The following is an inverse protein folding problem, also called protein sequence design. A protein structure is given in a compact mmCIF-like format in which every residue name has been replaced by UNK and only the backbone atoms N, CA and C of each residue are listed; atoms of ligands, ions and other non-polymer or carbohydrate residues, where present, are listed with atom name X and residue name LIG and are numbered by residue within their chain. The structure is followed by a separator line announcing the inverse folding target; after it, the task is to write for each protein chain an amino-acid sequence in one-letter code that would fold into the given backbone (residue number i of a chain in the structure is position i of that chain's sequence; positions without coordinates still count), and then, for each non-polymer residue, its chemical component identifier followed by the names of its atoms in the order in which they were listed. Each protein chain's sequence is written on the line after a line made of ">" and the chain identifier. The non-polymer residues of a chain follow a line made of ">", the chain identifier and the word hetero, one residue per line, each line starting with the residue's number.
data_IF_740921114696
#
_entry.id   IF_740921114696
#
_cell.length_a   1.000
_cell.length_b   1.000
_cell.length_c   1.000
_cell.angle_alpha   90.00
_cell.angle_beta   90.00
_cell.angle_gamma   90.00
#
_symmetry.space_group_name_H-M   'P 1'
#
loop_
_entity.id
_entity.type
_entity.pdbx_description
1 polymer ?
#
# COMPACT_ATOMS: atom_id res chain seq x y z
N UNK A 1 -3.50 -15.68 -16.35
CA UNK A 1 -3.92 -15.95 -15.12
C UNK A 1 -5.01 -14.03 -14.89
N UNK A 2 -6.18 -14.05 -15.58
CA UNK A 2 -6.18 -12.11 -15.30
C UNK A 2 -7.08 -12.38 -14.05
N UNK A 3 -6.52 -12.15 -13.08
CA UNK A 3 -7.36 -12.08 -11.63
C UNK A 3 -8.30 -10.57 -11.92
N UNK A 4 -9.54 -10.81 -11.22
CA UNK A 4 -10.70 -9.54 -11.62
C UNK A 4 -9.66 -8.89 -10.75
N UNK A 5 -9.38 -7.52 -11.24
CA UNK A 5 -8.95 -6.17 -10.12
C UNK A 5 -10.64 -5.92 -9.85
N UNK A 6 -10.92 -5.95 -8.67
CA UNK A 6 -12.61 -5.11 -8.58
C UNK A 6 -12.36 -3.81 -8.54
N UNK A 7 -13.15 -3.27 -9.43
CA UNK A 7 -13.34 -1.93 -10.08
C UNK A 7 -13.42 -1.02 -9.41
N UNK A 8 -12.68 -0.90 -8.19
CA UNK A 8 -13.52 0.37 -6.90
C UNK A 8 -11.72 1.24 -6.69
N UNK A 9 -11.12 0.74 -7.12
CA UNK A 9 -9.65 1.76 -6.91
C UNK A 9 -8.94 1.84 -8.06
N UNK A 10 -9.31 2.90 -8.52
CA UNK A 10 -8.69 3.94 -9.47
C UNK A 10 -7.18 3.76 -9.75
N UNK A 11 -6.73 3.63 -11.17
CA UNK A 11 -5.10 3.81 -11.48
C UNK A 11 -4.32 4.61 -10.43
N UNK A 12 -5.04 5.69 -10.46
CA UNK A 12 -4.08 6.98 -9.46
C UNK A 12 -4.36 6.60 -8.12
N UNK A 13 -5.22 6.09 -7.91
CA UNK A 13 -5.15 5.41 -6.43
C UNK A 13 -4.09 4.26 -6.35
N UNK A 14 -4.23 3.19 -7.05
CA UNK A 14 -3.22 2.46 -6.81
C UNK A 14 -2.03 3.04 -6.97
N UNK A 15 -1.33 3.85 -7.85
CA UNK A 15 0.09 4.47 -7.39
C UNK A 15 -0.10 5.48 -6.25
N UNK A 16 -0.79 6.04 -5.73
CA UNK A 16 -0.60 6.27 -4.21
C UNK A 16 -0.72 5.50 -3.28
N UNK A 17 -1.04 4.21 -3.17
CA UNK A 17 -0.74 3.46 -2.24
C UNK A 17 0.43 3.11 -2.49
N UNK A 18 0.93 2.52 -3.87
CA UNK A 18 2.48 2.24 -3.99
C UNK A 18 3.73 3.20 -2.98
N UNK A 19 3.20 4.68 -3.78
CA UNK A 19 4.07 5.29 -3.37
C UNK A 19 3.74 5.73 -1.42
N UNK A 20 3.13 5.65 -1.21
CA UNK A 20 2.75 5.66 0.28
C UNK A 20 3.37 4.15 0.98
N UNK A 21 3.50 2.91 0.38
CA UNK A 21 3.72 1.91 1.25
C UNK A 21 5.46 2.27 1.19
N UNK A 22 6.25 2.47 -0.51
CA UNK A 22 7.48 2.59 -0.32
C UNK A 22 8.19 4.35 0.81
N UNK A 23 7.61 5.38 0.76
CA UNK A 23 7.82 6.09 1.26
C UNK A 23 7.60 6.14 2.87
N UNK A 24 6.48 4.98 3.18
CA UNK A 24 6.17 4.58 4.64
C UNK A 24 8.02 3.94 4.81
N UNK A 25 8.18 2.97 4.32
CA UNK A 25 9.74 1.89 4.39
C UNK A 25 10.89 2.86 4.33
N UNK A 26 11.27 3.58 3.47
CA UNK A 26 11.98 4.61 3.29
C UNK A 26 12.16 5.36 4.76
N UNK A 27 11.31 6.39 4.84
CA UNK A 27 11.32 6.83 6.11
C UNK A 27 12.20 6.36 7.26
N UNK A 28 11.05 5.05 7.87
CA UNK A 28 11.27 4.31 8.86
C UNK A 28 12.75 3.69 8.47
N UNK A 29 13.32 3.32 7.70
CA UNK A 29 14.60 2.87 7.46
C UNK A 29 15.41 3.98 7.97
N UNK A 30 15.40 4.97 7.45
CA UNK A 30 16.29 6.16 7.59
C UNK A 30 15.94 7.04 8.88
N UNK A 31 15.29 6.46 9.85
CA UNK A 31 14.92 6.93 11.22
C UNK A 31 14.42 8.52 10.99
N UNK A 32 13.72 8.69 10.01
CA UNK A 32 13.11 9.89 9.77
C UNK A 32 11.19 9.97 10.37
N UNK A 33 10.48 11.15 10.47
CA UNK A 33 9.68 11.14 10.74
C UNK A 33 8.40 10.37 9.42
N UNK A 34 7.06 9.19 9.38
CA UNK A 34 6.50 9.12 8.69
C UNK A 34 6.14 10.18 7.86
N UNK A 35 6.06 9.62 6.92
CA UNK A 35 5.48 11.29 5.40
C UNK A 35 4.09 11.48 5.81
N UNK A 36 3.40 12.49 5.36
CA UNK A 36 2.33 12.69 5.65
C UNK A 36 1.69 12.66 4.22
N UNK A 37 0.75 12.02 4.10
CA UNK A 37 -0.41 11.96 3.02
C UNK A 37 -1.94 12.49 2.79
N UNK A 38 -2.19 13.37 1.79
CA UNK A 38 -3.11 13.95 1.57
C UNK A 38 -3.95 12.89 0.78
N UNK A 39 -5.09 12.30 1.44
CA UNK A 39 -5.61 11.00 0.62
C UNK A 39 -7.14 11.48 0.67
N UNK A 40 -7.56 11.99 -1.09
CA UNK A 40 -8.99 12.72 -1.02
C UNK A 40 -9.50 11.63 -2.13
N UNK A 41 -9.11 10.79 -2.04
CA UNK A 41 -9.98 9.03 -2.85
C UNK A 41 -10.55 8.69 -1.82
N UNK A 42 -12.47 8.76 -1.62
CA UNK A 42 -12.92 8.51 -0.49
C UNK A 42 -13.26 6.51 -0.61
N UNK A 43 -12.66 6.18 -1.84
CA UNK A 43 -12.40 5.13 -1.35
C UNK A 43 -11.36 4.17 -0.67
N UNK A 44 -10.12 5.02 -0.71
CA UNK A 44 -8.68 4.87 0.09
C UNK A 44 -9.35 5.23 1.22
N UNK A 45 -10.16 5.41 1.96
CA UNK A 45 -10.12 6.36 3.09
C UNK A 45 -11.44 5.25 4.08
N UNK A 46 -11.84 4.45 3.10
CA UNK A 46 -12.09 3.19 3.69
C UNK A 46 -11.57 1.98 4.47
N UNK A 47 -11.99 1.97 5.81
CA UNK A 47 -11.37 0.69 6.41
C UNK A 47 -11.57 -0.26 5.57
N UNK A 48 -10.17 -1.36 4.83
CA UNK A 48 -9.77 -2.70 4.24
C UNK A 48 -8.65 -3.15 4.65
N UNK A 49 -9.03 -4.38 4.35
CA UNK A 49 -7.41 -5.46 4.65
C UNK A 49 -6.48 -4.75 3.87
N UNK A 50 -5.26 -4.76 3.92
CA UNK A 50 -4.18 -4.45 2.96
C UNK A 50 -3.18 -5.50 3.49
N UNK A 51 -2.09 -5.68 2.37
CA UNK A 51 -0.96 -6.21 2.59
C UNK A 51 0.24 -5.29 1.66
N UNK A 52 1.52 -5.79 2.37
CA UNK A 52 2.60 -5.41 1.39
C UNK A 52 3.59 -6.09 1.07
N UNK A 53 3.64 -6.57 -0.08
CA UNK A 53 4.75 -7.26 -0.49
C UNK A 53 5.76 -6.88 -1.26
N UNK A 54 6.86 -7.33 -1.11
CA UNK A 54 8.40 -6.66 -1.23
C UNK A 54 8.94 -7.92 -1.87
N UNK A 55 9.36 -7.35 -3.65
CA UNK A 55 10.33 -8.40 -4.14
C UNK A 55 11.71 -7.51 -4.17
N UNK A 56 13.00 -8.69 -4.75
CA UNK A 56 13.90 -7.89 -5.00
C UNK A 56 14.64 -9.39 -5.65
N UNK A 57 15.14 -8.67 -6.79
CA UNK A 57 15.69 -9.99 -8.13
C UNK A 57 14.64 -10.85 -8.44
N UNK A 58 13.39 -10.44 -8.58
CA UNK A 58 11.96 -11.31 -8.92
C UNK A 58 11.87 -12.62 -7.66
N UNK A 59 12.46 -12.20 -6.33
CA UNK A 59 12.53 -13.53 -5.50
C UNK A 59 11.63 -12.65 -4.47
N UNK A 60 10.74 -13.02 -3.44
CA UNK A 60 9.91 -12.45 -2.30
C UNK A 60 10.98 -12.35 -1.52
N UNK A 61 11.12 -10.90 -1.13
CA UNK A 61 11.68 -10.62 0.29
C UNK A 61 10.95 -10.17 1.18
N UNK A 62 9.74 -9.98 1.81
CA UNK A 62 8.98 -10.25 3.06
C UNK A 62 7.36 -9.89 2.16
N UNK A 63 6.30 -10.19 2.88
CA UNK A 63 5.52 -9.70 2.90
C UNK A 63 4.68 -9.54 4.21
N UNK A 64 3.34 -8.65 4.46
CA UNK A 64 3.14 -8.25 6.04
C UNK A 64 1.77 -7.40 5.18
N UNK A 65 0.65 -8.04 6.29
CA UNK A 65 -0.40 -6.89 6.35
C UNK A 65 -1.38 -7.08 7.28
N UNK A 66 -2.66 -6.55 7.33
CA UNK A 66 -4.15 -7.50 8.22
C UNK A 66 -4.81 -7.19 7.44
N UNK A 67 -5.70 -9.01 7.67
CA UNK A 67 -6.01 -9.54 6.72
C UNK A 67 -7.69 -8.69 6.48
N UNK A 68 -8.21 -8.35 7.77
CA UNK A 68 -9.45 -7.54 8.08
C UNK A 68 -9.09 -6.14 8.58
N UNK A 69 -10.40 -5.41 8.73
CA UNK A 69 -9.99 -4.29 8.67
C UNK A 69 -9.68 -3.79 9.83
N UNK A 70 -8.64 -4.10 10.63
CA UNK A 70 -8.29 -3.75 12.15
C UNK A 70 -7.91 -2.12 12.85
N UNK A 71 -7.02 -1.19 11.47
CA UNK A 71 -7.50 -0.18 11.43
C UNK A 71 -7.85 0.77 10.87
#
# INVERSE_FOLDING_TARGET
>A
MNSKISKDISVESQALLLKIARASIESHLRKQKPPEFEVTDKNLLQKRGAFVTLHKHGQLRGCIGYVLPYK
#
